data_IF_556569387850
#
_entry.id   IF_556569387850
#
_cell.length_a   1.000
_cell.length_b   1.000
_cell.length_c   1.000
_cell.angle_alpha   90.00
_cell.angle_beta   90.00
_cell.angle_gamma   90.00
#
_symmetry.space_group_name_H-M   'P 1'
#
loop_
_entity.id
_entity.type
_entity.pdbx_description
1 polymer ?
#
# COMPACT_ATOMS: atom_id res chain seq x y z
N UNK A 1 -18.85 -18.65 -49.73
CA UNK A 1 -19.71 -17.74 -49.07
C UNK A 1 -18.38 -18.30 -47.73
N UNK A 2 -17.72 -16.94 -47.61
CA UNK A 2 -17.08 -16.99 -46.52
C UNK A 2 -17.15 -16.91 -45.30
N UNK A 3 -16.95 -17.85 -44.40
CA UNK A 3 -16.89 -17.96 -43.07
C UNK A 3 -15.58 -17.18 -42.63
N UNK A 4 -15.45 -16.02 -41.64
CA UNK A 4 -14.48 -15.85 -41.07
C UNK A 4 -14.75 -15.77 -39.77
N UNK A 5 -13.94 -16.95 -39.28
CA UNK A 5 -13.59 -17.31 -37.52
C UNK A 5 -12.90 -16.00 -36.85
N UNK A 6 -13.62 -15.30 -36.10
CA UNK A 6 -13.03 -14.16 -35.12
C UNK A 6 -12.73 -15.11 -33.74
N UNK A 7 -10.89 -15.73 -33.68
CA UNK A 7 -10.83 -16.00 -32.38
C UNK A 7 -10.77 -14.62 -31.39
N UNK A 8 -11.54 -14.27 -30.50
CA UNK A 8 -11.50 -13.50 -29.22
C UNK A 8 -10.31 -14.46 -28.49
N UNK A 9 -9.42 -14.56 -28.51
CA UNK A 9 -8.20 -14.63 -27.04
C UNK A 9 -8.51 -13.65 -26.12
N UNK A 10 -9.64 -14.35 -25.35
CA UNK A 10 -9.22 -13.39 -23.74
C UNK A 10 -7.94 -13.76 -22.71
N UNK A 11 -7.22 -12.99 -22.75
CA UNK A 11 -6.40 -13.28 -21.94
C UNK A 11 -6.30 -13.32 -20.82
N UNK A 12 -6.89 -14.05 -19.76
CA UNK A 12 -7.38 -14.31 -18.75
C UNK A 12 -5.84 -14.22 -17.69
N UNK A 13 -4.72 -13.39 -17.44
CA UNK A 13 -4.27 -13.28 -16.74
C UNK A 13 -4.84 -13.51 -15.26
N UNK A 14 -4.84 -14.49 -14.39
CA UNK A 14 -4.65 -14.49 -13.16
C UNK A 14 -3.52 -13.79 -12.59
N UNK A 15 -2.85 -12.80 -12.11
CA UNK A 15 -2.29 -12.44 -11.42
C UNK A 15 -2.51 -12.89 -9.80
N UNK A 16 -2.24 -13.74 -9.34
CA UNK A 16 -3.06 -14.05 -7.89
C UNK A 16 -1.51 -13.21 -7.31
N UNK A 17 -1.83 -11.78 -7.24
CA UNK A 17 -1.13 -10.94 -6.36
C UNK A 17 -1.34 -11.44 -4.72
N UNK A 18 -0.50 -12.40 -4.06
CA UNK A 18 -0.31 -12.45 -2.80
C UNK A 18 -0.39 -10.67 -2.40
N UNK A 19 -1.18 -10.27 -1.97
CA UNK A 19 -1.32 -9.11 -0.88
C UNK A 19 -0.73 -9.61 0.34
N UNK A 20 0.48 -8.94 0.54
CA UNK A 20 1.45 -9.37 2.10
C UNK A 20 0.64 -8.58 3.59
N UNK A 21 0.89 -7.35 2.49
CA UNK A 21 0.78 -6.22 3.64
C UNK A 21 -0.20 -5.91 3.48
N UNK A 22 -1.14 -5.32 1.99
CA UNK A 22 -1.88 -4.36 1.90
C UNK A 22 -3.54 -5.24 1.30
N UNK A 23 -4.54 -4.85 2.91
CA UNK A 23 -5.84 -5.14 2.31
C UNK A 23 -6.87 -3.86 1.68
N UNK A 24 -7.50 -3.81 0.94
CA UNK A 24 -8.87 -2.91 0.85
C UNK A 24 -9.67 -3.37 0.88
N UNK A 25 -10.54 -2.60 2.14
CA UNK A 25 -12.11 -2.75 2.57
C UNK A 25 -12.42 -1.32 2.36
N UNK A 26 -14.00 -1.07 1.00
CA UNK A 26 -14.35 0.20 1.33
C UNK A 26 -13.69 1.18 1.08
N UNK A 27 -13.24 2.37 1.48
CA UNK A 27 -12.79 3.18 1.22
C UNK A 27 -11.29 3.47 2.50
N UNK A 28 -10.73 2.16 2.92
CA UNK A 28 -9.84 1.88 3.75
C UNK A 28 -8.73 0.91 3.01
N UNK A 29 -7.30 1.23 3.33
CA UNK A 29 -6.37 0.28 3.09
C UNK A 29 -6.18 0.44 4.14
N UNK A 30 -5.74 -1.12 4.54
CA UNK A 30 -4.99 -1.57 5.54
C UNK A 30 -4.21 -2.53 5.60
N UNK A 31 -3.28 -1.98 6.28
CA UNK A 31 -1.61 -2.76 5.94
C UNK A 31 -1.37 -3.09 7.22
N UNK A 32 -1.61 -4.72 6.86
CA UNK A 32 -1.04 -5.59 8.42
C UNK A 32 0.82 -6.51 8.15
N UNK A 33 1.09 -7.00 9.54
CA UNK A 33 2.65 -7.09 9.19
C UNK A 33 3.82 -6.26 8.49
N UNK A 34 3.49 -5.09 8.42
CA UNK A 34 5.08 -4.44 7.63
C UNK A 34 5.25 -4.37 8.87
N UNK A 35 6.60 -4.47 9.03
CA UNK A 35 8.28 -4.55 10.02
C UNK A 35 8.82 -3.47 9.55
N UNK A 36 8.62 -2.18 10.16
CA UNK A 36 9.45 -1.39 10.00
C UNK A 36 10.08 -0.43 11.33
N UNK A 37 11.45 0.41 11.39
CA UNK A 37 12.19 0.66 12.41
C UNK A 37 12.78 1.90 11.69
N UNK A 38 12.53 2.51 12.40
CA UNK A 38 12.96 4.14 12.65
C UNK A 38 13.82 4.36 13.87
N UNK A 39 15.12 4.88 13.59
CA UNK A 39 15.87 5.31 14.54
C UNK A 39 15.79 6.75 14.61
N UNK A 40 15.20 7.03 15.86
CA UNK A 40 14.48 8.12 16.37
C UNK A 40 15.98 9.34 16.43
N UNK A 41 16.81 8.98 16.60
CA UNK A 41 18.07 10.07 16.58
C UNK A 41 18.47 10.27 15.04
N UNK A 42 18.60 9.84 14.06
CA UNK A 42 18.87 10.43 12.73
C UNK A 42 17.85 10.36 11.81
N UNK A 43 17.07 11.09 12.05
CA UNK A 43 16.16 11.96 11.23
C UNK A 43 16.32 11.80 9.57
N UNK A 44 15.48 10.60 9.35
CA UNK A 44 15.29 10.16 7.54
C UNK A 44 15.96 8.67 7.89
N UNK A 45 16.08 7.56 8.77
CA UNK A 45 16.57 6.12 9.04
C UNK A 45 15.51 5.11 8.88
N UNK A 46 14.13 5.14 8.37
CA UNK A 46 13.01 4.40 8.33
C UNK A 46 14.05 3.47 7.73
N UNK A 47 13.45 1.79 8.37
CA UNK A 47 14.08 0.84 7.32
C UNK A 47 13.15 -0.02 7.33
N UNK A 48 12.63 -0.80 5.95
CA UNK A 48 11.81 -1.16 6.21
C UNK A 48 11.55 -1.93 4.35
N UNK A 49 11.00 -2.99 4.34
CA UNK A 49 10.00 -3.33 2.93
C UNK A 49 9.41 -2.14 2.37
N UNK A 50 9.60 -0.94 2.29
CA UNK A 50 8.73 -0.06 2.04
C UNK A 50 8.95 -0.06 0.25
N UNK A 51 9.85 -0.54 -0.54
CA UNK A 51 9.47 -1.00 -1.76
C UNK A 51 8.80 -2.03 -2.30
N UNK A 52 8.12 -2.77 -1.45
CA UNK A 52 7.52 -3.83 -1.49
C UNK A 52 5.97 -3.54 -1.01
N UNK A 53 6.20 -2.11 -0.63
CA UNK A 53 4.65 -2.42 0.74
C UNK A 53 4.34 -1.09 -0.80
N UNK A 54 5.15 -0.39 -1.79
CA UNK A 54 4.59 0.79 -2.24
C UNK A 54 3.74 -0.04 -3.45
N UNK A 55 4.66 -1.23 -3.86
CA UNK A 55 4.48 -2.13 -4.92
C UNK A 55 3.12 -2.56 -4.95
N UNK A 56 2.68 -3.17 -3.50
CA UNK A 56 1.26 -3.10 -3.09
C UNK A 56 -0.01 -2.19 -3.20
N UNK A 57 0.72 -1.22 -2.49
CA UNK A 57 -0.18 -0.31 -2.30
C UNK A 57 -1.02 0.19 -3.71
N UNK A 58 -0.12 0.57 -4.10
CA UNK A 58 0.29 0.94 -5.78
C UNK A 58 -0.82 0.11 -6.36
N UNK A 59 -0.81 -0.70 -6.80
CA UNK A 59 -1.54 -2.05 -7.56
C UNK A 59 -2.63 -2.10 -6.94
N UNK A 60 -3.00 -2.55 -5.49
CA UNK A 60 -4.18 -1.94 -4.77
C UNK A 60 -5.53 -1.20 -5.11
N UNK A 61 -4.29 0.25 -5.18
CA UNK A 61 -5.27 1.31 -5.68
C UNK A 61 -5.74 1.89 -7.14
N UNK A 62 -4.55 1.05 -7.67
CA UNK A 62 -4.71 1.42 -9.23
C UNK A 62 -6.15 1.17 -9.94
N UNK A 63 -6.53 2.04 -10.55
CA UNK A 63 -7.79 2.42 -11.34
C UNK A 63 -8.77 2.36 -10.33
N UNK A 64 -8.41 2.35 -9.16
CA UNK A 64 -9.93 3.01 -8.22
C UNK A 64 -9.88 4.62 -8.13
N UNK A 65 -10.95 5.32 -7.30
CA UNK A 65 -11.12 6.33 -7.37
C UNK A 65 -11.45 6.64 -5.29
N UNK A 66 -11.35 7.78 -5.40
CA UNK A 66 -11.61 8.75 -4.52
C UNK A 66 -10.52 8.64 -2.74
N UNK A 67 -10.76 8.88 -1.95
CA UNK A 67 -9.91 9.21 -1.12
C UNK A 67 -9.81 8.41 -0.14
N UNK A 68 -9.04 7.16 0.39
CA UNK A 68 -8.36 6.22 1.28
C UNK A 68 -7.79 6.33 2.71
N UNK A 69 -8.60 6.05 3.53
CA UNK A 69 -7.50 6.45 4.64
C UNK A 69 -6.91 5.08 4.77
N UNK A 70 -5.46 5.23 5.58
CA UNK A 70 -4.39 4.34 5.23
C UNK A 70 -4.62 3.82 6.88
N UNK A 71 -4.55 2.76 7.03
CA UNK A 71 -4.92 1.95 8.52
C UNK A 71 -3.63 1.17 8.83
N UNK A 72 -3.14 1.29 9.87
CA UNK A 72 -2.09 0.28 10.05
C UNK A 72 -2.06 -0.57 11.41
N UNK A 73 -2.30 -1.80 11.09
CA UNK A 73 -3.04 -3.09 12.55
C UNK A 73 -1.24 -3.87 12.75
N UNK A 74 -0.83 -3.20 14.11
CA UNK A 74 0.10 -3.77 14.89
C UNK A 74 -0.44 -4.61 15.86
N UNK A 75 0.57 -5.86 16.22
CA UNK A 75 0.48 -6.52 17.03
C UNK A 75 1.20 -6.03 18.49
N UNK A 76 0.15 -5.75 19.54
CA UNK A 76 0.59 -5.31 20.71
C UNK A 76 0.36 -6.34 21.72
N UNK A 77 1.44 -6.76 22.52
CA UNK A 77 1.26 -7.65 23.37
C UNK A 77 0.72 -6.78 24.78
N UNK A 78 0.08 -7.44 25.45
CA UNK A 78 -0.72 -7.25 26.42
C UNK A 78 0.88 -7.29 27.92
N UNK A 79 0.31 -7.22 28.98
CA UNK A 79 1.21 -7.27 30.09
C UNK A 79 0.81 -8.70 30.26
N UNK A 80 0.22 -9.65 29.76
CA UNK A 80 0.26 -11.25 30.10
C UNK A 80 0.53 -11.82 28.82
N UNK A 81 1.07 -11.22 27.76
CA UNK A 81 1.46 -11.89 26.48
C UNK A 81 0.96 -12.12 25.32
N UNK A 82 -0.78 -11.42 25.75
CA UNK A 82 -1.43 -11.60 24.42
C UNK A 82 -1.19 -10.84 23.63
N UNK A 83 -1.72 -11.65 22.16
CA UNK A 83 -1.21 -10.13 20.60
C UNK A 83 -2.95 -9.93 20.67
N UNK A 84 -2.91 -8.30 21.02
CA UNK A 84 -4.37 -7.75 20.70
C UNK A 84 -3.91 -6.60 19.26
N UNK A 85 -4.43 -6.76 18.65
CA UNK A 85 -4.22 -5.93 17.32
C UNK A 85 -4.72 -4.57 17.57
N UNK A 86 -4.48 -4.06 17.25
CA UNK A 86 -4.67 -1.96 17.38
C UNK A 86 -4.56 -1.41 15.58
N UNK A 87 -5.93 -1.34 15.24
CA UNK A 87 -5.68 -0.49 13.97
C UNK A 87 -5.36 1.10 14.35
N UNK A 88 -4.62 1.47 13.53
CA UNK A 88 -3.90 3.31 13.60
C UNK A 88 -4.18 3.75 12.02
N UNK A 89 -5.33 5.14 12.21
CA UNK A 89 -4.85 5.77 11.21
C UNK A 89 -3.39 6.89 10.58
N UNK A 90 -2.79 6.47 9.49
CA UNK A 90 -1.29 6.93 9.54
C UNK A 90 -1.26 7.67 8.28
N UNK A 91 -2.68 7.98 7.70
CA UNK A 91 -2.77 9.03 7.04
C UNK A 91 -3.51 8.61 5.66
N UNK A 92 -4.13 9.58 4.21
CA UNK A 92 -4.66 9.18 3.70
C UNK A 92 -3.88 8.98 2.27
N UNK A 93 -4.65 8.45 1.41
CA UNK A 93 -4.43 8.38 -0.41
C UNK A 93 -5.11 8.62 -1.15
N UNK A 94 -4.94 9.12 -2.07
CA UNK A 94 -6.05 9.85 -3.03
C UNK A 94 -5.41 8.95 -4.15
N UNK A 95 -6.70 8.08 -4.25
CA UNK A 95 -6.50 7.01 -5.78
C UNK A 95 -6.58 7.71 -7.03
N UNK A 96 -7.05 8.81 -7.00
CA UNK A 96 -7.23 9.76 -8.42
C UNK A 96 -6.05 10.33 -8.74
N UNK A 97 -4.95 10.38 -7.84
CA UNK A 97 -3.94 10.95 -7.53
C UNK A 97 -3.09 9.69 -8.43
N UNK A 98 -2.61 8.88 -7.57
CA UNK A 98 -2.36 7.40 -8.02
C UNK A 98 -2.16 7.13 -9.51
N UNK A 99 -3.59 7.67 -10.20
CA UNK A 99 -3.73 7.51 -11.73
C UNK A 99 -2.72 8.39 -12.20
N UNK A 100 -2.37 9.49 -12.19
CA UNK A 100 -1.67 10.62 -12.55
C UNK A 100 -0.34 10.14 -12.73
N UNK A 101 0.56 9.18 -12.48
CA UNK A 101 2.06 8.76 -12.33
C UNK A 101 1.97 7.52 -13.33
N UNK A 102 2.82 7.88 -14.15
CA UNK A 102 3.03 6.68 -15.14
C UNK A 102 3.34 5.41 -14.47
N UNK A 103 3.91 5.14 -13.26
CA UNK A 103 4.29 3.93 -12.97
C UNK A 103 4.17 4.04 -11.20
N UNK A 104 4.22 3.35 -10.52
CA UNK A 104 4.59 2.90 -8.96
C UNK A 104 6.34 3.79 -9.06
N UNK A 105 7.27 3.58 -9.50
CA UNK A 105 8.27 4.27 -9.43
C UNK A 105 8.41 5.81 -9.29
N UNK A 106 7.93 5.77 -10.10
CA UNK A 106 7.45 7.61 -10.56
C UNK A 106 5.99 8.22 -9.25
N UNK A 107 5.72 7.66 -9.23
CA UNK A 107 5.06 8.32 -7.71
C UNK A 107 5.58 7.95 -6.44
N UNK A 108 6.73 6.81 -6.10
CA UNK A 108 7.43 7.27 -5.16
C UNK A 108 8.39 8.22 -5.48
N UNK A 109 9.15 8.57 -6.65
CA UNK A 109 10.12 9.45 -6.48
C UNK A 109 9.41 10.85 -6.21
N UNK A 110 8.23 10.98 -6.64
CA UNK A 110 7.44 12.35 -6.81
C UNK A 110 6.68 12.44 -5.45
N UNK A 111 6.40 12.00 -4.22
CA UNK A 111 5.41 11.92 -3.26
C UNK A 111 6.27 10.86 -1.99
N UNK A 112 7.40 10.22 -2.70
CA UNK A 112 8.05 10.10 -1.22
C UNK A 112 7.55 8.41 -0.98
N UNK A 113 5.96 8.25 -1.78
CA UNK A 113 5.68 6.62 -1.60
C UNK A 113 4.97 6.98 0.25
N UNK A 114 5.15 5.12 0.43
CA UNK A 114 4.50 4.96 1.82
C UNK A 114 5.58 5.53 2.52
N UNK A 115 7.01 5.49 2.69
CA UNK A 115 8.09 5.80 3.67
C UNK A 115 7.46 7.31 3.89
N UNK A 116 7.17 8.25 3.29
CA UNK A 116 6.62 9.88 3.64
C UNK A 116 5.20 9.74 4.35
N UNK A 117 4.85 8.10 4.31
CA UNK A 117 3.46 8.65 4.82
C UNK A 117 3.67 8.03 6.18
N UNK A 118 4.75 6.81 7.04
CA UNK A 118 5.20 6.58 7.92
C UNK A 118 5.83 7.85 8.04
N UNK A 119 6.72 8.48 7.70
CA UNK A 119 7.12 9.44 8.27
C UNK A 119 6.58 10.73 8.97
N UNK A 120 5.43 10.85 8.47
CA UNK A 120 4.52 12.02 8.88
C UNK A 120 4.07 11.25 10.07
N UNK A 121 3.63 10.13 10.28
CA UNK A 121 2.60 10.03 11.08
C UNK A 121 3.82 10.05 12.38
N UNK A 122 5.00 9.41 12.75
CA UNK A 122 5.74 9.31 13.24
C UNK A 122 6.56 10.75 13.94
N UNK A 123 6.09 11.83 12.96
CA UNK A 123 6.82 13.08 13.48
C UNK A 123 8.34 13.43 13.10
N UNK A 124 8.59 12.72 11.57
CA UNK A 124 10.05 12.61 11.19
C UNK A 124 10.08 13.70 10.02
N UNK A 125 9.42 14.33 10.33
CA UNK A 125 9.06 15.58 8.78
C UNK A 125 8.44 16.91 9.71
#
# INVERSE_FOLDING_TARGET
MNKTLLLFATLLLFSCTSNKFVKIDQYQVIITDFQWYGDPQKWGSMTGDFQGLDVELYNSLKGKSGVFTIQLVNNIHDKYGNINPESKSIGTINADELSKYQSMSFWRQESGGTLDIFANYIGMK
#
